data_IF_419304109073
#
_entry.id   IF_419304109073
#
_cell.length_a   1.000
_cell.length_b   1.000
_cell.length_c   1.000
_cell.angle_alpha   90.00
_cell.angle_beta   90.00
_cell.angle_gamma   90.00
#
_symmetry.space_group_name_H-M   'P 1'
#
loop_
_entity.id
_entity.type
_entity.pdbx_description
1 polymer ?
#
# COMPACT_ATOMS: atom_id res chain seq x y z
N UNK A 1 12.92 -3.15 -6.49
CA UNK A 1 13.21 -2.93 -4.83
C UNK A 1 13.08 -3.74 -3.60
N UNK A 2 13.37 -4.82 -4.64
CA UNK A 2 13.32 -6.81 -3.75
C UNK A 2 14.84 -7.55 -4.32
N UNK A 3 16.03 -6.36 -4.51
CA UNK A 3 17.12 -7.05 -5.17
C UNK A 3 18.01 -7.96 -4.06
N UNK A 4 17.63 -8.40 -2.90
CA UNK A 4 18.42 -9.31 -1.69
C UNK A 4 17.71 -10.33 -1.27
N UNK A 5 16.67 -10.88 -1.84
CA UNK A 5 16.15 -12.26 -1.32
C UNK A 5 15.99 -13.43 -2.43
N UNK A 6 16.71 -14.57 -1.92
CA UNK A 6 16.62 -15.91 -2.75
C UNK A 6 15.32 -16.28 -2.71
N UNK A 7 14.63 -15.68 -2.10
CA UNK A 7 13.22 -16.87 -2.16
C UNK A 7 12.31 -15.81 -2.83
N UNK A 8 11.81 -16.14 -3.70
CA UNK A 8 10.67 -15.37 -4.74
C UNK A 8 9.36 -14.68 -3.84
N UNK A 9 9.24 -13.62 -3.25
CA UNK A 9 8.19 -12.54 -2.46
C UNK A 9 6.98 -12.85 -3.31
N UNK A 10 5.83 -13.58 -2.79
CA UNK A 10 4.50 -13.50 -3.29
C UNK A 10 4.23 -12.63 -3.68
N UNK A 11 4.02 -10.98 -3.61
CA UNK A 11 3.49 -9.78 -4.08
C UNK A 11 4.25 -9.91 -5.68
N UNK A 12 5.53 -9.91 -5.66
CA UNK A 12 6.02 -10.28 -7.24
C UNK A 12 5.81 -11.26 -7.99
N UNK A 13 5.52 -12.40 -7.75
CA UNK A 13 4.68 -13.19 -8.04
C UNK A 13 3.29 -13.05 -8.48
N UNK A 14 2.37 -12.04 -8.41
CA UNK A 14 1.29 -11.79 -8.20
C UNK A 14 1.72 -10.28 -9.29
N UNK A 15 2.81 -9.70 -9.45
CA UNK A 15 3.03 -8.56 -9.90
C UNK A 15 3.65 -9.01 -11.45
N UNK A 16 3.99 -10.58 -11.46
CA UNK A 16 4.39 -11.14 -12.99
C UNK A 16 2.79 -11.33 -13.25
N UNK A 17 2.04 -12.42 -12.80
CA UNK A 17 0.90 -12.64 -13.10
C UNK A 17 0.06 -11.80 -13.76
N UNK A 18 0.14 -10.13 -13.16
CA UNK A 18 -0.82 -8.81 -13.71
C UNK A 18 -0.12 -8.68 -14.81
N UNK A 19 1.59 -8.66 -14.79
CA UNK A 19 2.30 -8.09 -15.93
C UNK A 19 2.09 -9.20 -17.22
N UNK A 20 2.17 -10.37 -16.84
CA UNK A 20 2.14 -11.57 -18.26
C UNK A 20 0.60 -11.63 -19.01
N UNK A 21 -0.49 -11.41 -17.91
CA UNK A 21 -2.06 -10.88 -18.50
C UNK A 21 -2.07 -10.16 -19.27
N UNK A 22 -2.13 -8.88 -18.61
CA UNK A 22 -1.44 -7.55 -19.58
C UNK A 22 -1.88 -7.89 -20.89
N UNK A 23 -0.19 -8.58 -21.24
CA UNK A 23 0.81 -8.82 -22.18
C UNK A 23 -0.54 -9.84 -23.45
N UNK A 24 -1.03 -10.50 -22.50
CA UNK A 24 -1.75 -11.48 -23.25
C UNK A 24 -2.96 -11.32 -23.21
N UNK A 25 -3.61 -9.96 -22.56
CA UNK A 25 -5.51 -9.50 -22.81
C UNK A 25 -5.61 -8.62 -23.81
N UNK A 26 -4.36 -7.44 -23.57
CA UNK A 26 -4.56 -6.59 -24.44
C UNK A 26 -4.84 -6.50 -25.89
N UNK A 27 -3.99 -7.66 -26.81
CA UNK A 27 -4.23 -7.61 -28.20
C UNK A 27 -5.66 -8.74 -28.16
N UNK A 28 -5.78 -9.48 -27.51
CA UNK A 28 -6.62 -10.82 -27.45
C UNK A 28 -8.60 -9.74 -27.73
N UNK A 29 -7.97 -8.59 -26.57
CA UNK A 29 -9.75 -8.13 -26.60
C UNK A 29 -10.00 -6.91 -26.37
N UNK A 30 -10.67 -6.42 -27.40
CA UNK A 30 -10.56 -4.48 -28.24
C UNK A 30 -10.73 -3.73 -27.36
N UNK A 31 -11.79 -4.25 -26.41
CA UNK A 31 -12.40 -3.08 -25.54
C UNK A 31 -11.41 -3.21 -24.33
N UNK A 32 -10.91 -2.26 -23.90
CA UNK A 32 -9.42 -1.83 -22.45
C UNK A 32 -10.35 -2.23 -21.28
N UNK A 33 -11.53 -1.84 -21.57
CA UNK A 33 -12.76 -1.67 -19.86
C UNK A 33 -12.76 -3.61 -19.71
N UNK A 34 -13.64 -4.33 -20.80
CA UNK A 34 -13.46 -5.60 -20.27
C UNK A 34 -12.34 -6.06 -20.44
N UNK A 35 -11.17 -5.97 -21.16
CA UNK A 35 -9.81 -6.66 -20.93
C UNK A 35 -9.34 -6.47 -19.30
N UNK A 36 -9.33 -5.20 -19.32
CA UNK A 36 -9.38 -5.14 -17.02
C UNK A 36 -9.87 -5.76 -16.79
N UNK A 37 -10.82 -5.92 -16.81
CA UNK A 37 -12.36 -6.51 -15.92
C UNK A 37 -11.86 -7.71 -15.63
N UNK A 38 -11.27 -8.45 -16.89
CA UNK A 38 -11.17 -10.27 -17.02
C UNK A 38 -10.10 -9.82 -16.37
N UNK A 39 -8.73 -9.51 -16.59
CA UNK A 39 -7.65 -9.45 -15.53
C UNK A 39 -7.78 -9.17 -14.18
N UNK A 40 -8.59 -8.64 -13.88
CA UNK A 40 -8.69 -8.24 -12.00
C UNK A 40 -9.23 -9.75 -11.79
N UNK A 41 -10.51 -10.50 -12.42
CA UNK A 41 -11.29 -11.25 -11.82
C UNK A 41 -10.01 -12.28 -12.02
N UNK A 42 -9.26 -13.01 -13.01
CA UNK A 42 -8.59 -13.81 -13.06
C UNK A 42 -7.49 -13.89 -11.93
N UNK A 43 -6.88 -12.44 -11.73
CA UNK A 43 -5.58 -12.05 -10.85
C UNK A 43 -6.06 -12.60 -8.96
N UNK A 44 -7.18 -12.23 -9.19
CA UNK A 44 -8.04 -12.23 -8.23
C UNK A 44 -8.10 -14.01 -7.50
N UNK A 45 -8.82 -14.61 -8.53
CA UNK A 45 -9.27 -16.18 -8.27
C UNK A 45 -7.58 -16.81 -8.14
N UNK A 46 -6.56 -16.63 -9.05
CA UNK A 46 -5.70 -16.96 -8.90
C UNK A 46 -4.66 -16.51 -7.43
N UNK A 47 -4.78 -15.64 -7.05
CA UNK A 47 -3.73 -14.69 -6.05
C UNK A 47 -4.75 -16.01 -4.40
N UNK A 48 -6.12 -15.38 -4.34
CA UNK A 48 -6.86 -16.27 -3.71
C UNK A 48 -7.04 -17.74 -3.22
N UNK A 49 -6.82 -18.33 -4.51
CA UNK A 49 -7.73 -20.10 -5.20
C UNK A 49 -5.79 -20.35 -4.57
N UNK A 50 -4.74 -20.38 -4.85
CA UNK A 50 -4.14 -20.95 -4.82
C UNK A 50 -2.95 -21.00 -3.25
N UNK A 51 -3.32 -19.99 -2.57
CA UNK A 51 -2.91 -20.05 -1.08
C UNK A 51 -4.35 -20.79 -0.78
N UNK A 52 -5.10 -20.39 -0.22
CA UNK A 52 -6.20 -21.81 -0.50
C UNK A 52 -6.60 -22.90 -0.43
N UNK A 53 -5.84 -23.83 -1.41
CA UNK A 53 -5.54 -24.60 -2.04
C UNK A 53 -4.62 -25.32 -1.12
N UNK A 54 -3.44 -24.76 -1.48
CA UNK A 54 -2.27 -24.70 -0.17
C UNK A 54 -2.46 -25.15 1.05
N UNK A 55 -3.41 -24.16 1.94
CA UNK A 55 -3.33 -24.28 2.80
C UNK A 55 -4.53 -25.49 3.64
N UNK A 56 -5.66 -25.75 2.70
CA UNK A 56 -6.61 -26.76 2.52
C UNK A 56 -5.77 -27.88 2.44
N UNK A 57 -4.69 -28.14 1.60
CA UNK A 57 -3.45 -29.22 2.17
C UNK A 57 -2.95 -29.70 3.13
N UNK A 58 -2.41 -28.34 3.46
CA UNK A 58 -1.30 -28.45 4.70
C UNK A 58 -2.37 -28.93 5.80
N UNK A 59 -3.57 -28.30 6.17
CA UNK A 59 -4.22 -28.70 7.03
C UNK A 59 -4.97 -29.76 7.17
N UNK A 60 -5.10 -30.62 6.37
CA UNK A 60 -5.73 -31.99 5.80
C UNK A 60 -4.31 -33.46 6.17
N UNK A 61 -3.05 -32.73 6.33
CA UNK A 61 -2.04 -32.97 6.62
C UNK A 61 -1.71 -33.00 7.85
N UNK A 62 -1.92 -31.71 8.58
CA UNK A 62 -1.31 -32.00 9.93
C UNK A 62 -1.63 -30.34 10.59
N UNK A 63 -2.67 -30.41 11.38
CA UNK A 63 -2.61 -28.88 12.19
C UNK A 63 -1.49 -28.11 12.30
N UNK A 64 -0.17 -28.50 12.50
CA UNK A 64 0.90 -27.90 12.79
C UNK A 64 1.65 -27.21 11.55
N UNK A 65 1.11 -27.65 10.51
CA UNK A 65 1.88 -27.53 9.13
C UNK A 65 0.88 -26.44 8.27
N UNK A 66 -0.68 -26.72 8.94
CA UNK A 66 -1.79 -25.79 8.53
C UNK A 66 -1.47 -24.26 8.79
N UNK A 67 -0.60 -24.09 10.47
CA UNK A 67 -0.89 -23.07 11.64
C UNK A 67 0.65 -22.84 10.50
N UNK A 68 1.63 -23.36 10.68
CA UNK A 68 2.74 -22.18 10.42
C UNK A 68 3.06 -22.39 8.76
N UNK A 69 2.23 -22.78 7.72
CA UNK A 69 1.85 -22.42 6.56
C UNK A 69 1.66 -21.17 6.26
N UNK A 70 0.16 -21.02 7.08
CA UNK A 70 -0.57 -19.92 6.84
C UNK A 70 0.37 -18.57 7.79
N UNK A 71 0.95 -19.10 9.13
CA UNK A 71 1.89 -17.74 9.28
C UNK A 71 2.92 -17.38 8.48
N UNK A 72 3.54 -18.20 7.84
CA UNK A 72 4.59 -17.69 6.97
C UNK A 72 3.98 -16.74 5.55
N UNK A 73 2.64 -16.95 5.29
CA UNK A 73 1.77 -16.60 3.98
C UNK A 73 1.50 -15.01 4.98
N UNK A 74 0.96 -14.83 6.10
CA UNK A 74 0.52 -13.55 6.86
C UNK A 74 1.38 -13.19 7.28
N UNK A 75 2.95 -13.11 7.21
CA UNK A 75 4.49 -12.67 7.39
C UNK A 75 4.39 -11.45 6.09
N UNK A 76 4.55 -12.50 5.26
CA UNK A 76 4.87 -12.04 3.37
C UNK A 76 3.31 -10.41 3.60
N UNK A 77 2.57 -10.96 4.24
CA UNK A 77 1.73 -9.74 3.43
C UNK A 77 2.03 -8.54 4.12
N UNK A 78 2.25 -8.16 4.91
CA UNK A 78 2.63 -7.50 6.13
C UNK A 78 3.98 -6.44 5.72
N UNK A 79 3.58 -5.45 5.62
CA UNK A 79 5.27 -4.43 4.89
C UNK A 79 5.41 -3.29 6.28
N UNK A 80 5.30 -3.29 7.22
CA UNK A 80 5.47 -2.44 8.10
C UNK A 80 7.18 -2.05 7.92
N UNK A 81 7.59 -3.59 8.60
CA UNK A 81 9.17 -3.64 8.45
C UNK A 81 10.15 -3.19 7.34
N UNK A 82 9.73 -3.48 5.73
CA UNK A 82 9.64 -3.06 4.82
C UNK A 82 10.14 -1.24 4.77
N UNK A 83 8.20 -0.57 4.61
CA UNK A 83 7.97 0.66 5.07
C UNK A 83 9.21 1.35 5.98
N UNK A 84 9.19 0.76 7.12
CA UNK A 84 10.07 1.53 8.39
C UNK A 84 11.44 1.49 7.62
N UNK A 85 12.01 0.91 6.87
CA UNK A 85 13.78 0.60 6.56
C UNK A 85 13.65 1.44 5.08
N UNK A 86 12.90 1.61 4.72
CA UNK A 86 12.71 1.98 3.72
C UNK A 86 12.56 3.72 3.84
N UNK A 87 11.78 4.43 4.88
CA UNK A 87 11.36 5.22 5.19
C UNK A 87 12.69 6.15 5.83
N UNK A 88 13.68 5.20 6.68
CA UNK A 88 14.71 5.91 7.26
C UNK A 88 15.63 6.06 6.38
N UNK A 89 15.64 5.58 5.64
CA UNK A 89 16.98 6.03 4.35
C UNK A 89 16.89 7.46 4.09
N UNK A 90 15.21 7.87 3.87
CA UNK A 90 15.38 9.17 3.50
C UNK A 90 15.97 10.37 4.45
N UNK A 91 15.52 9.40 5.91
CA UNK A 91 15.94 10.28 6.90
C UNK A 91 17.66 10.60 7.26
N UNK A 92 17.98 8.96 7.12
CA UNK A 92 19.50 9.10 7.47
C UNK A 92 20.16 10.08 6.62
N UNK A 93 19.79 9.96 5.19
CA UNK A 93 20.35 10.64 4.25
C UNK A 93 20.55 12.34 4.93
N UNK A 94 19.55 12.83 4.87
CA UNK A 94 19.45 14.49 5.48
C UNK A 94 20.12 14.38 6.52
N UNK A 95 20.12 13.46 7.41
CA UNK A 95 21.34 13.61 9.01
C UNK A 95 22.80 13.74 8.37
N UNK A 96 23.25 13.29 7.18
CA UNK A 96 24.05 13.14 6.56
C UNK A 96 24.07 14.45 5.60
N UNK A 97 23.20 15.27 6.01
CA UNK A 97 23.26 16.44 5.01
C UNK A 97 23.44 16.67 3.19
N UNK A 98 22.95 15.05 2.88
CA UNK A 98 22.81 14.56 1.65
C UNK A 98 21.82 14.79 0.64
N UNK A 99 21.03 15.54 0.42
CA UNK A 99 20.15 16.17 -0.53
C UNK A 99 19.67 15.16 -1.83
N UNK A 100 20.70 14.81 -2.25
CA UNK A 100 20.95 13.78 -3.57
C UNK A 100 20.58 12.21 -2.74
N UNK A 101 21.34 11.79 -1.95
CA UNK A 101 21.41 10.73 -1.69
C UNK A 101 19.35 10.30 -1.18
N UNK A 102 18.68 11.31 -0.24
CA UNK A 102 17.58 11.62 0.26
C UNK A 102 16.46 11.16 -1.37
N UNK A 103 16.78 12.44 -2.07
CA UNK A 103 15.89 11.98 -3.55
C UNK A 103 16.17 11.24 -3.77
N UNK A 104 17.33 10.10 -4.47
CA UNK A 104 17.19 8.79 -4.77
C UNK A 104 16.57 7.90 -3.73
N UNK A 105 16.56 7.90 -2.33
CA UNK A 105 16.17 7.31 -0.95
C UNK A 105 14.71 7.43 -1.54
N UNK A 106 13.87 8.12 -1.54
CA UNK A 106 12.51 9.06 -2.03
C UNK A 106 11.83 8.28 -2.84
N UNK A 107 12.62 8.48 -4.53
CA UNK A 107 12.60 7.77 -5.59
C UNK A 107 12.05 6.19 -5.38
N UNK A 108 12.78 5.34 -4.68
CA UNK A 108 12.42 4.18 -4.48
C UNK A 108 11.07 3.58 -3.67
N UNK A 109 10.52 5.10 -3.12
CA UNK A 109 9.41 4.50 -2.26
C UNK A 109 7.96 5.20 -2.88
N UNK A 110 8.60 6.34 -3.54
CA UNK A 110 7.22 7.19 -4.22
C UNK A 110 7.12 6.38 -6.04
N UNK A 111 5.98 6.56 -5.96
CA UNK A 111 5.37 6.30 -7.71
C UNK A 111 5.52 7.68 -8.79
N UNK A 112 6.38 8.73 -8.28
CA UNK A 112 6.19 9.83 -9.01
C UNK A 112 7.57 10.37 -9.24
N UNK A 113 7.66 11.40 -10.24
CA UNK A 113 9.24 12.08 -10.52
C UNK A 113 9.65 12.80 -9.78
N UNK A 114 10.65 12.69 -8.54
CA UNK A 114 11.10 13.02 -7.71
C UNK A 114 12.33 14.14 -7.88
N UNK A 115 13.08 14.18 -9.15
CA UNK A 115 14.17 14.96 -9.71
C UNK A 115 14.52 16.15 -9.62
N UNK A 116 12.83 16.79 -9.65
CA UNK A 116 12.77 18.21 -9.45
C UNK A 116 12.83 18.47 -7.73
N UNK A 117 12.17 17.66 -6.95
CA UNK A 117 12.02 17.77 -5.50
C UNK A 117 13.12 18.93 -4.65
N UNK A 118 12.90 19.75 -4.06
CA UNK A 118 13.81 20.20 -3.26
C UNK A 118 13.38 19.52 -1.70
N UNK A 119 14.50 20.17 -1.02
CA UNK A 119 14.12 19.44 0.46
C UNK A 119 13.18 19.21 1.12
N UNK A 120 12.15 20.12 1.02
CA UNK A 120 10.66 20.21 1.86
C UNK A 120 9.86 19.12 1.23
N UNK A 121 10.08 19.14 -0.59
CA UNK A 121 9.30 18.04 -1.24
C UNK A 121 9.56 16.69 -0.97
N UNK A 122 10.65 16.29 -0.80
CA UNK A 122 11.41 15.18 -0.60
C UNK A 122 10.59 14.75 0.76
N UNK A 123 10.70 15.39 1.81
CA UNK A 123 10.07 15.43 3.02
C UNK A 123 8.55 15.05 2.74
N UNK A 124 8.26 15.95 2.15
CA UNK A 124 6.65 15.98 1.98
C UNK A 124 6.27 14.37 1.40
N UNK A 125 6.53 14.05 0.44
CA UNK A 125 6.49 13.10 -0.60
C UNK A 125 7.02 11.81 0.38
N UNK A 126 8.01 11.75 1.10
CA UNK A 126 8.04 10.61 2.01
C UNK A 126 6.83 10.17 3.07
N UNK A 127 6.70 11.66 3.97
CA UNK A 127 5.94 11.54 4.43
C UNK A 127 4.45 10.52 3.96
N UNK A 128 3.96 11.76 2.98
CA UNK A 128 2.21 11.15 2.28
C UNK A 128 2.30 9.59 1.93
N UNK A 129 3.73 8.96 1.84
CA UNK A 129 4.27 8.05 1.21
C UNK A 129 3.98 6.59 2.50
N UNK A 130 4.83 7.13 4.01
CA UNK A 130 4.26 6.47 4.66
C UNK A 130 3.40 6.36 5.28
N UNK A 131 2.02 7.54 5.21
CA UNK A 131 1.29 7.56 5.71
C UNK A 131 0.14 7.16 4.90
N UNK A 132 0.11 7.07 3.53
CA UNK A 132 -0.85 6.34 2.67
C UNK A 132 -0.05 4.28 2.81
N UNK A 133 0.49 3.94 2.53
CA UNK A 133 1.56 2.59 2.92
C UNK A 133 0.96 2.33 4.45
N UNK A 134 0.85 3.12 5.38
CA UNK A 134 0.83 2.45 6.61
C UNK A 134 -0.79 2.19 6.88
N UNK A 135 -1.71 2.36 5.88
CA UNK A 135 -3.19 2.02 5.16
C UNK A 135 -2.94 1.07 4.47
N UNK A 136 -2.13 0.79 3.27
CA UNK A 136 -2.77 0.04 2.15
C UNK A 136 -1.30 -1.41 2.45
N UNK A 137 -0.15 -1.18 3.42
CA UNK A 137 1.32 -2.12 3.41
C UNK A 137 0.82 -3.20 5.05
N UNK A 138 0.26 -2.02 5.98
CA UNK A 138 -0.07 -2.77 7.27
C UNK A 138 -1.56 -2.81 7.24
N UNK A 139 -2.27 -2.15 7.73
CA UNK A 139 -3.67 -1.86 8.49
C UNK A 139 -4.57 -2.71 7.38
N UNK A 140 -4.44 -2.83 6.21
CA UNK A 140 -5.44 -3.03 5.42
C UNK A 140 -5.10 -4.65 5.20
N UNK A 141 -3.98 -5.51 4.78
CA UNK A 141 -3.45 -6.58 4.91
C UNK A 141 -4.09 -7.42 6.48
N UNK A 142 -4.16 -6.20 7.42
CA UNK A 142 -4.23 -6.84 8.72
C UNK A 142 -5.73 -7.31 8.83
N UNK A 143 -6.69 -6.24 8.38
CA UNK A 143 -7.86 -6.17 8.37
C UNK A 143 -7.95 -7.42 7.63
N UNK A 144 -8.16 -7.71 6.66
CA UNK A 144 -8.32 -8.61 5.49
C UNK A 144 -8.13 -10.11 6.29
N UNK A 145 -6.82 -10.02 6.55
CA UNK A 145 -6.24 -11.41 7.82
C UNK A 145 -7.49 -11.38 8.38
N UNK A 146 -7.62 -10.95 9.39
CA UNK A 146 -9.00 -10.62 10.05
C UNK A 146 -9.77 -11.31 9.79
N UNK A 147 -10.53 -10.96 8.45
CA UNK A 147 -11.99 -11.36 8.40
C UNK A 147 -11.53 -12.79 7.63
N UNK A 148 -10.41 -13.06 6.75
CA UNK A 148 -10.43 -14.66 5.77
C UNK A 148 -9.04 -15.27 5.85
N UNK A 149 -8.67 -15.21 7.10
CA UNK A 149 -6.95 -15.56 7.48
C UNK A 149 -6.06 -15.15 5.91
N UNK A 150 -4.81 -15.74 5.88
CA UNK A 150 -3.66 -15.36 4.92
C UNK A 150 -4.74 -15.34 3.45
N UNK A 151 -5.71 -16.17 3.01
CA UNK A 151 -6.55 -15.77 1.90
C UNK A 151 -7.16 -14.73 1.85
N UNK A 152 -7.92 -14.01 2.72
CA UNK A 152 -8.22 -12.56 3.02
C UNK A 152 -7.19 -11.76 2.48
N UNK A 153 -6.28 -11.76 3.11
CA UNK A 153 -4.89 -10.97 2.66
C UNK A 153 -4.30 -11.19 1.38
N UNK A 154 -4.20 -12.14 0.81
CA UNK A 154 -3.77 -12.54 -0.68
C UNK A 154 -4.54 -11.48 -1.44
N UNK A 155 -6.33 -11.91 -1.45
CA UNK A 155 -7.13 -11.06 -2.19
C UNK A 155 -6.89 -9.88 -1.84
N UNK A 156 -6.77 -9.29 -0.74
CA UNK A 156 -6.28 -7.49 -0.30
C UNK A 156 -5.20 -7.70 -1.56
N UNK A 157 -4.52 -7.91 -1.18
CA UNK A 157 -2.81 -7.38 -1.77
C UNK A 157 -2.62 -7.64 -3.10
N UNK A 158 -3.53 -8.84 -4.02
CA UNK A 158 -3.60 -8.70 -5.17
C UNK A 158 -4.22 -7.69 -5.74
N UNK A 159 -5.16 -6.95 -5.42
CA UNK A 159 -6.05 -5.84 -5.22
C UNK A 159 -5.10 -4.56 -5.46
N UNK A 160 -4.62 -4.27 -4.64
CA UNK A 160 -4.05 -3.36 -4.26
C UNK A 160 -2.64 -3.19 -4.70
N UNK A 161 -2.03 -4.46 -5.60
CA UNK A 161 -0.86 -4.73 -6.32
C UNK A 161 -1.13 -4.11 -7.81
N UNK A 162 -2.80 -4.67 -8.06
CA UNK A 162 -3.33 -4.06 -9.41
C UNK A 162 -3.17 -3.36 -9.77
N UNK A 163 -4.23 -2.37 -8.41
CA UNK A 163 -3.83 -0.80 -8.45
C UNK A 163 -2.53 -0.23 -8.47
N UNK A 164 -1.65 -0.54 -7.87
CA UNK A 164 -0.76 0.34 -8.11
C UNK A 164 0.53 -0.37 -9.40
N UNK A 165 0.20 -1.20 -10.06
CA UNK A 165 0.53 -1.32 -11.62
C UNK A 165 -0.41 -1.16 -12.54
N UNK A 166 -1.68 -0.79 -12.33
CA UNK A 166 -2.35 -0.28 -13.51
C UNK A 166 -3.68 0.76 -12.98
N UNK A 167 -3.62 1.35 -12.05
CA UNK A 167 -4.12 2.44 -11.39
C UNK A 167 -4.16 3.78 -12.54
N UNK A 168 -3.30 3.83 -13.42
CA UNK A 168 -2.84 5.33 -13.42
C UNK A 168 -3.68 5.96 -14.26
N UNK A 169 -3.51 7.10 -14.45
CA UNK A 169 -4.95 8.06 -14.80
C UNK A 169 -4.34 8.42 -16.39
N UNK A 170 -3.04 8.20 -16.75
CA UNK A 170 -3.04 8.36 -18.23
C UNK A 170 -3.35 7.57 -18.92
N UNK A 171 -3.29 7.94 -20.70
CA UNK A 171 -3.90 7.30 -21.21
C UNK A 171 -3.83 5.61 -21.89
N UNK A 172 -2.83 5.33 -21.40
CA UNK A 172 -2.59 4.05 -21.71
C UNK A 172 -3.11 2.90 -20.61
N UNK A 173 -3.70 3.48 -18.98
CA UNK A 173 -4.17 3.02 -18.81
C UNK A 173 -5.55 2.95 -17.50
N UNK A 174 -6.29 4.45 -18.35
CA UNK A 174 -7.13 5.43 -17.64
C UNK A 174 -8.42 4.21 -18.01
N UNK A 175 -8.64 3.56 -18.97
CA UNK A 175 -9.85 2.49 -19.43
C UNK A 175 -9.47 0.98 -18.70
N UNK A 176 -8.04 0.47 -19.01
CA UNK A 176 -7.92 -0.86 -18.37
C UNK A 176 -7.40 -1.20 -17.01
N UNK A 177 -6.75 -0.27 -16.23
CA UNK A 177 -7.02 -0.21 -14.99
C UNK A 177 -8.04 0.41 -13.90
N UNK A 178 -9.21 0.80 -14.90
CA UNK A 178 -10.26 1.77 -14.26
C UNK A 178 -11.06 0.47 -13.21
N UNK A 179 -11.21 -0.52 -13.74
CA UNK A 179 -11.87 -1.87 -12.50
C UNK A 179 -10.91 -2.00 -11.34
N UNK A 180 -9.42 -2.36 -11.45
CA UNK A 180 -8.53 -2.34 -10.84
C UNK A 180 -8.63 -1.17 -9.68
N UNK A 181 -8.34 0.06 -9.98
CA UNK A 181 -8.70 1.25 -9.01
C UNK A 181 -10.11 1.25 -8.67
N UNK A 182 -10.95 1.41 -9.06
CA UNK A 182 -12.16 1.65 -8.06
C UNK A 182 -12.42 -0.04 -7.21
N UNK A 183 -11.86 -1.10 -7.29
CA UNK A 183 -11.66 -2.07 -6.61
C UNK A 183 -11.39 -1.97 -5.53
N UNK A 184 -9.95 -1.37 -5.15
CA UNK A 184 -9.02 -0.77 -4.30
C UNK A 184 -9.20 0.34 -3.86
N UNK A 185 -9.69 1.33 -4.22
CA UNK A 185 -11.07 2.10 -3.61
C UNK A 185 -12.28 1.84 -2.56
N UNK A 186 -13.00 0.76 -2.89
CA UNK A 186 -13.96 0.05 -2.30
C UNK A 186 -13.61 -0.93 -1.23
N UNK A 187 -12.39 -1.59 -1.91
CA UNK A 187 -11.28 -2.33 -0.37
C UNK A 187 -10.92 -1.51 1.00
N UNK A 188 -10.05 -0.02 0.65
CA UNK A 188 -9.58 0.64 1.32
C UNK A 188 -10.30 1.31 1.64
N UNK A 189 -11.96 1.05 1.57
CA UNK A 189 -12.77 2.23 2.09
C UNK A 189 -12.84 2.28 4.01
N UNK A 190 -13.05 1.19 4.71
CA UNK A 190 -13.26 0.89 5.53
C UNK A 190 -11.52 0.69 6.18
N UNK A 191 -10.56 0.58 5.63
CA UNK A 191 -9.45 -0.01 6.53
C UNK A 191 -8.17 1.30 6.62
N UNK A 192 -8.74 2.63 5.50
CA UNK A 192 -8.26 4.11 5.46
C UNK A 192 -8.74 4.76 6.82
N UNK A 193 -10.19 4.74 6.95
CA UNK A 193 -10.52 5.02 7.99
C UNK A 193 -9.75 4.81 9.37
N UNK A 194 -10.38 3.25 9.59
CA UNK A 194 -9.63 2.69 10.50
C UNK A 194 -8.61 3.13 11.16
N UNK A 195 -7.20 2.94 9.71
CA UNK A 195 -5.88 3.46 10.11
C UNK A 195 -6.07 4.84 10.48
N UNK A 196 -6.76 5.71 10.42
CA UNK A 196 -6.49 7.38 10.56
C UNK A 196 -7.05 7.44 11.60
N UNK A 197 -8.28 6.72 12.34
CA UNK A 197 -8.92 6.32 13.63
C UNK A 197 -7.13 5.94 14.71
N UNK A 198 -6.51 5.12 14.27
CA UNK A 198 -5.67 4.35 15.03
C UNK A 198 -4.70 5.27 15.20
N UNK A 199 -4.15 6.35 14.01
CA UNK A 199 -2.83 7.09 13.99
C UNK A 199 -3.22 8.08 15.13
N UNK A 200 -4.14 8.83 14.99
CA UNK A 200 -4.95 10.00 15.79
C UNK A 200 -4.66 9.60 17.36
N UNK A 201 -4.94 7.77 17.47
CA UNK A 201 -5.47 7.61 19.18
C UNK A 201 -3.55 7.51 19.15
N UNK A 202 -2.72 6.88 18.52
CA UNK A 202 -1.94 6.87 18.58
C UNK A 202 -1.09 8.28 18.81
N UNK A 203 -1.27 9.29 18.15
CA UNK A 203 -0.48 10.73 18.54
C UNK A 203 -1.08 10.82 19.71
N UNK A 204 -2.31 10.55 20.37
CA UNK A 204 -2.68 10.86 21.66
C UNK A 204 -2.30 10.13 23.06
N UNK A 205 -1.56 8.66 22.88
CA UNK A 205 -1.07 8.08 23.61
C UNK A 205 0.31 8.44 23.96
N UNK A 206 0.71 8.61 22.28
CA UNK A 206 2.84 9.15 22.67
C UNK A 206 3.00 10.69 22.98
N UNK A 207 1.67 11.07 23.60
CA UNK A 207 1.42 12.76 23.92
C UNK A 207 1.74 13.68 23.12
N UNK A 208 1.44 13.22 21.89
CA UNK A 208 1.66 14.16 20.73
C UNK A 208 0.07 14.88 20.55
N UNK A 209 0.13 16.06 19.42
CA UNK A 209 -1.36 16.88 19.71
C UNK A 209 -2.27 15.99 18.86
N UNK A 210 -2.90 15.83 19.28
CA UNK A 210 -3.97 14.19 19.01
C UNK A 210 -5.11 14.94 18.71
N UNK A 211 -5.61 16.41 19.69
CA UNK A 211 -6.64 17.14 19.32
C UNK A 211 -6.63 17.86 18.22
N UNK A 212 -5.54 18.16 17.94
CA UNK A 212 -5.43 19.14 16.44
C UNK A 212 -4.99 18.04 15.06
N UNK A 213 -4.72 16.49 15.19
CA UNK A 213 -5.09 15.24 14.43
C UNK A 213 -5.84 15.31 14.02
N UNK A 214 -6.94 14.72 15.12
CA UNK A 214 -8.43 14.93 15.25
C UNK A 214 -9.27 16.42 14.03
N UNK A 215 -8.99 17.83 14.36
CA UNK A 215 -9.46 18.51 13.47
C UNK A 215 -8.89 18.59 12.39
N UNK A 216 -8.20 18.57 12.04
CA UNK A 216 -7.51 18.58 10.81
C UNK A 216 -7.83 17.17 9.74
N UNK A 217 -7.88 16.27 10.01
CA UNK A 217 -8.32 14.94 9.55
C UNK A 217 -9.86 14.95 9.42
N UNK A 218 -10.91 15.62 10.01
CA UNK A 218 -11.94 16.30 9.92
C UNK A 218 -12.33 17.06 8.65
N UNK A 219 -11.10 18.55 8.92
CA UNK A 219 -11.35 19.70 7.75
C UNK A 219 -10.59 18.67 5.94
N UNK A 220 -9.81 18.03 6.40
CA UNK A 220 -8.65 18.20 5.12
C UNK A 220 -9.44 16.29 4.22
N UNK A 221 -9.66 15.40 5.35
CA UNK A 221 -9.47 13.91 4.36
C UNK A 221 -10.32 13.97 3.68
N UNK A 222 -11.18 14.84 2.84
CA UNK A 222 -11.72 14.35 1.08
C UNK A 222 -11.36 15.60 0.61
N UNK A 223 -10.17 15.91 0.88
CA UNK A 223 -9.51 16.66 -0.08
C UNK A 223 -8.32 16.30 -1.15
N UNK A 224 -8.16 15.13 -1.25
CA UNK A 224 -7.80 14.46 -2.25
C UNK A 224 -8.23 13.69 -3.15
N UNK A 225 -8.09 13.75 -4.96
CA UNK A 225 -8.97 12.90 -5.78
C UNK A 225 -9.00 11.45 -5.48
N UNK A 226 -7.97 10.57 -4.54
CA UNK A 226 -8.53 9.28 -3.78
C UNK A 226 -9.45 9.31 -2.12
N UNK A 227 -10.80 8.47 -2.43
CA UNK A 227 -11.38 8.86 -1.31
C UNK A 227 -10.33 8.17 -0.01
N UNK A 228 -9.27 7.74 -0.48
CA UNK A 228 -8.85 6.62 0.87
C UNK A 228 -7.36 7.37 1.33
N UNK A 229 -6.71 7.65 0.29
CA UNK A 229 -5.46 8.49 0.58
C UNK A 229 -5.29 9.65 1.56
N UNK A 230 -6.16 10.51 1.56
CA UNK A 230 -6.44 11.44 2.45
C UNK A 230 -6.86 11.22 3.89
N UNK A 231 -7.08 10.36 3.98
CA UNK A 231 -7.59 9.91 5.20
C UNK A 231 -6.20 9.95 6.56
N UNK A 232 -5.67 8.88 5.94
CA UNK A 232 -3.87 9.32 6.43
C UNK A 232 -3.00 10.00 6.22
N UNK A 233 -3.22 10.67 5.28
CA UNK A 233 -2.31 11.73 4.67
C UNK A 233 -2.51 13.03 5.64
N UNK A 234 -3.97 13.44 5.76
CA UNK A 234 -4.85 14.57 6.43
C UNK A 234 -4.28 14.43 7.96
N UNK A 235 -3.97 13.05 8.98
CA UNK A 235 -3.58 12.71 10.00
C UNK A 235 -2.22 13.33 10.22
N UNK A 236 -1.38 12.81 9.18
CA UNK A 236 0.31 13.20 9.32
C UNK A 236 0.68 14.88 8.69
N UNK A 237 -0.22 15.45 7.76
CA UNK A 237 -0.05 17.01 7.60
C UNK A 237 0.39 17.91 8.82
N UNK A 238 -0.74 17.55 10.27
CA UNK A 238 -0.14 17.52 11.66
C UNK A 238 1.63 18.05 11.21
N UNK A 239 1.81 16.95 11.17
CA UNK A 239 3.66 17.20 11.23
C UNK A 239 4.03 18.76 10.47
N UNK A 240 3.36 18.70 9.57
CA UNK A 240 4.17 19.89 8.39
C UNK A 240 3.43 21.13 8.70
N UNK A 241 2.12 20.98 9.08
CA UNK A 241 1.21 22.75 9.06
C UNK A 241 0.99 22.79 10.03
N UNK A 242 1.23 22.11 11.11
CA UNK A 242 1.55 22.55 12.47
C UNK A 242 2.63 23.50 13.22
N UNK A 243 2.50 24.71 13.73
CA UNK A 243 4.14 25.84 13.79
C UNK A 243 4.73 24.76 14.55
N UNK A 244 6.16 24.32 15.08
CA UNK A 244 6.67 23.66 16.02
C UNK A 244 6.26 24.34 16.99
N UNK A 245 5.73 23.03 18.44
CA UNK A 245 5.57 23.76 19.81
C UNK A 245 6.78 24.62 20.30
N UNK A 246 7.89 25.11 19.64
CA UNK A 246 8.86 25.72 20.13
C UNK A 246 8.67 27.23 19.28
N UNK A 247 7.92 27.22 18.27
CA UNK A 247 7.46 28.49 17.45
C UNK A 247 6.37 29.39 18.45
N UNK A 248 6.03 29.30 19.29
CA UNK A 248 4.78 29.49 20.19
C UNK A 248 5.73 30.47 21.63
#
# INVERSE_FOLDING_TARGET
MYKRQSLPHPIRLIGSLIAGLEKLLRPRIKNERTAGTVLVITVLILSAGIPLVLLMICYKINLILGIAAESIMCYYLVAARCLRNESMKVHDAFAENDTEKARQAVSMIVGRDTKCLDRDGIIRAAVETVAENTSDGVTAPMFYMALGGAVGGFFYKAANTMDSMLGYTNDKYINFGRTAAKLDDVLNYIPSRLTALLMILSAYILRFDGKNAFRIWKRDRRKHASPNSAQTEAVCCLLYTSPSPRDR
#
